data_IF_815641606876
#
_entry.id   IF_815641606876
#
_cell.length_a   1.000
_cell.length_b   1.000
_cell.length_c   1.000
_cell.angle_alpha   90.00
_cell.angle_beta   90.00
_cell.angle_gamma   90.00
#
_symmetry.space_group_name_H-M   'P 1'
#
loop_
_entity.id
_entity.type
_entity.pdbx_description
1 polymer ?
#
# COMPACT_ATOMS: atom_id res chain seq x y z
N UNK A 1 -4.22 12.79 2.83
CA UNK A 1 -2.98 12.00 2.96
C UNK A 1 -1.33 12.39 2.68
N UNK A 2 -0.98 11.67 3.70
CA UNK A 2 0.93 11.94 3.38
C UNK A 2 1.41 11.19 2.45
N UNK A 3 2.69 12.00 1.78
CA UNK A 3 3.39 11.41 1.19
C UNK A 3 4.31 10.36 1.70
N UNK A 4 4.81 9.23 1.77
CA UNK A 4 6.12 9.38 2.28
C UNK A 4 7.91 9.29 1.80
N UNK A 5 7.54 10.05 0.71
CA UNK A 5 8.65 9.90 -0.34
C UNK A 5 8.48 11.15 -1.66
N UNK A 6 8.86 12.33 -1.86
CA UNK A 6 9.14 13.00 -2.84
C UNK A 6 9.38 12.18 -4.15
N UNK A 7 9.90 10.95 -3.97
CA UNK A 7 10.47 10.10 -5.04
C UNK A 7 9.23 9.58 -5.86
N UNK A 8 8.24 10.24 -6.67
CA UNK A 8 7.20 9.67 -7.01
C UNK A 8 7.76 9.44 -8.95
N UNK A 9 6.93 8.17 -9.67
CA UNK A 9 7.11 8.00 -10.55
C UNK A 9 5.70 8.06 -11.45
N UNK A 10 5.68 9.20 -12.11
CA UNK A 10 4.05 9.70 -12.53
C UNK A 10 3.57 9.01 -13.97
N UNK A 11 2.85 8.15 -14.29
CA UNK A 11 2.28 7.68 -14.94
C UNK A 11 1.51 8.73 -16.16
N UNK A 12 1.93 8.63 -17.34
CA UNK A 12 1.85 9.74 -18.08
C UNK A 12 0.37 9.07 -18.60
N UNK A 13 -0.36 10.17 -18.54
CA UNK A 13 -2.00 10.24 -19.15
C UNK A 13 -2.13 9.12 -20.44
N UNK A 14 -1.47 10.03 -21.33
CA UNK A 14 -1.55 9.24 -22.49
C UNK A 14 -0.83 7.37 -22.52
N UNK A 15 -0.12 6.96 -21.47
CA UNK A 15 -0.19 5.37 -21.64
C UNK A 15 -1.31 4.99 -20.60
N UNK A 16 -2.48 5.89 -19.89
CA UNK A 16 -3.85 5.26 -19.72
C UNK A 16 -4.55 5.39 -20.96
N UNK A 17 -4.57 6.56 -21.61
CA UNK A 17 -5.45 6.64 -22.78
C UNK A 17 -4.83 5.53 -23.50
N UNK A 18 -3.88 4.82 -23.99
CA UNK A 18 -3.62 3.86 -25.28
C UNK A 18 -4.20 2.60 -24.51
N UNK A 19 -4.08 2.18 -22.88
CA UNK A 19 -4.80 1.23 -22.36
C UNK A 19 -6.18 0.99 -22.56
N UNK A 20 -7.03 2.40 -21.69
CA UNK A 20 -8.65 2.07 -22.34
C UNK A 20 -8.86 2.15 -23.91
N UNK A 21 -8.01 2.39 -24.83
CA UNK A 21 -8.53 2.32 -26.13
C UNK A 21 -7.89 0.45 -26.63
N UNK A 22 -7.23 -0.22 -25.97
CA UNK A 22 -6.46 -1.32 -26.46
C UNK A 22 -8.15 -2.01 -25.64
N UNK A 23 -8.22 -1.98 -24.52
CA UNK A 23 -9.21 -3.16 -23.75
C UNK A 23 -10.36 -2.42 -23.71
N UNK A 24 -10.80 -1.23 -24.37
CA UNK A 24 -12.16 -0.78 -24.68
C UNK A 24 -12.46 -0.35 -23.07
N UNK A 25 -12.34 -0.41 -21.44
CA UNK A 25 -12.11 0.03 -20.65
C UNK A 25 -12.38 1.51 -20.15
N UNK A 26 -13.18 1.94 -19.52
CA UNK A 26 -13.19 3.30 -19.10
C UNK A 26 -12.52 3.29 -17.76
N UNK A 27 -11.18 3.98 -17.70
CA UNK A 27 -10.50 3.83 -16.22
C UNK A 27 -11.52 5.00 -15.24
N UNK A 28 -11.29 4.71 -13.69
CA UNK A 28 -12.02 5.89 -13.39
C UNK A 28 -11.62 7.05 -13.41
N UNK A 29 -12.14 8.15 -13.20
CA UNK A 29 -11.05 9.53 -13.44
C UNK A 29 -10.50 10.03 -12.42
N UNK A 30 -10.62 9.70 -11.70
CA UNK A 30 -10.07 9.75 -9.73
C UNK A 30 -9.25 8.74 -9.96
N UNK A 31 -9.00 7.35 -10.10
CA UNK A 31 -7.97 6.68 -10.31
C UNK A 31 -6.85 7.21 -11.29
N UNK A 32 -6.93 7.83 -12.67
CA UNK A 32 -6.42 8.06 -13.58
C UNK A 32 -5.49 9.43 -13.17
N UNK A 33 -6.16 10.38 -12.18
CA UNK A 33 -6.04 11.55 -11.67
C UNK A 33 -4.43 11.03 -10.66
N UNK A 34 -5.31 9.94 -9.75
CA UNK A 34 -4.23 9.30 -8.90
C UNK A 34 -3.10 9.19 -9.29
N UNK A 35 -2.71 8.13 -10.60
CA UNK A 35 -1.29 7.52 -11.21
C UNK A 35 -0.80 8.76 -11.70
N UNK A 36 -1.80 9.60 -12.43
CA UNK A 36 -0.62 10.85 -13.12
C UNK A 36 0.12 12.26 -11.41
N UNK A 37 -1.08 12.02 -10.88
CA UNK A 37 -0.14 12.79 -9.95
C UNK A 37 0.96 12.22 -8.94
N UNK A 38 0.55 10.86 -8.55
CA UNK A 38 1.44 9.77 -7.22
C UNK A 38 2.27 8.99 -7.74
N UNK A 39 2.14 8.42 -8.80
CA UNK A 39 2.29 7.02 -9.37
C UNK A 39 1.69 5.73 -8.95
N UNK A 40 2.55 4.41 -9.29
CA UNK A 40 1.92 3.23 -8.16
C UNK A 40 2.88 3.85 -6.89
N UNK A 41 2.08 2.41 -6.51
CA UNK A 41 2.75 2.43 -4.79
C UNK A 41 1.45 1.98 -3.75
N UNK A 42 2.02 2.00 -2.43
CA UNK A 42 0.84 1.65 -1.76
C UNK A 42 0.21 2.30 -1.04
N UNK A 43 -0.93 2.42 -0.79
CA UNK A 43 -2.29 3.00 0.21
C UNK A 43 -2.40 2.19 1.67
N UNK A 44 -1.93 3.09 2.26
CA UNK A 44 -2.22 2.73 3.67
C UNK A 44 -1.44 1.67 4.49
N UNK A 45 -0.41 0.94 3.27
CA UNK A 45 0.13 -0.30 4.10
C UNK A 45 -0.91 -1.82 3.05
N UNK A 46 -1.86 -1.17 2.59
CA UNK A 46 -2.93 -2.03 2.68
C UNK A 46 -3.69 -2.72 0.90
N UNK A 47 -3.10 -1.79 0.14
CA UNK A 47 -3.66 -1.56 -1.73
C UNK A 47 -2.43 -1.20 -1.73
N UNK A 48 -2.10 -2.21 -2.88
CA UNK A 48 -1.10 -1.27 -4.03
C UNK A 48 -2.09 -0.94 -5.19
N UNK A 49 -1.83 0.29 -5.39
CA UNK A 49 -2.49 1.28 -6.90
C UNK A 49 -1.53 1.24 -7.60
N UNK A 50 -1.78 0.39 -9.02
CA UNK A 50 -0.47 -0.09 -9.94
C UNK A 50 -1.01 0.54 -10.74
N UNK A 51 -0.22 0.29 -12.26
CA UNK A 51 -1.01 0.67 -13.86
C UNK A 51 -1.68 -0.37 -13.97
N UNK A 52 -2.99 -0.42 -15.42
CA UNK A 52 -3.76 -0.70 -15.47
C UNK A 52 -3.29 -1.88 -16.28
N UNK A 53 -3.78 -3.34 -15.70
CA UNK A 53 -3.17 -4.54 -16.89
C UNK A 53 -4.22 -5.55 -17.36
N UNK A 54 -4.03 -5.76 -18.14
CA UNK A 54 -5.18 -6.46 -18.89
C UNK A 54 -5.04 -8.03 -18.88
N UNK A 55 -4.10 -8.23 -18.26
CA UNK A 55 -3.08 -9.69 -18.63
C UNK A 55 -3.59 -10.44 -17.53
N UNK A 56 -3.05 -9.97 -15.69
CA UNK A 56 -3.27 -10.31 -14.70
C UNK A 56 -4.58 -10.78 -14.46
N UNK A 57 -5.56 -11.01 -14.90
CA UNK A 57 -7.14 -11.64 -14.30
C UNK A 57 -7.19 -12.64 -15.77
N UNK A 58 -6.56 -12.82 -16.63
CA UNK A 58 -7.34 -13.54 -17.53
C UNK A 58 -7.27 -15.02 -17.20
N UNK A 59 -5.76 -15.64 -16.81
CA UNK A 59 -5.88 -16.59 -16.26
C UNK A 59 -6.89 -17.45 -15.32
N UNK A 60 -7.66 -16.51 -15.20
CA UNK A 60 -8.62 -16.71 -13.91
C UNK A 60 -9.97 -17.13 -14.69
N UNK A 61 -10.32 -16.63 -15.67
CA UNK A 61 -11.16 -17.01 -16.31
C UNK A 61 -11.43 -18.62 -16.75
N UNK A 62 -10.73 -19.27 -16.66
CA UNK A 62 -10.13 -21.10 -16.92
C UNK A 62 -10.18 -21.47 -15.30
N UNK A 63 -10.25 -20.73 -14.17
CA UNK A 63 -10.63 -21.85 -13.31
C UNK A 63 -12.00 -21.05 -12.07
N UNK A 64 -12.30 -22.15 -11.33
CA UNK A 64 -13.69 -21.86 -11.13
C UNK A 64 -13.26 -21.03 -9.15
N UNK A 65 -12.55 -20.68 -9.19
CA UNK A 65 -11.74 -19.34 -7.93
C UNK A 65 -13.53 -18.61 -7.22
N UNK A 66 -14.46 -18.46 -8.07
CA UNK A 66 -15.80 -17.50 -7.80
C UNK A 66 -16.62 -17.75 -8.39
N UNK A 67 -18.13 -17.71 -7.64
CA UNK A 67 -18.86 -18.15 -8.01
C UNK A 67 -19.83 -16.83 -9.10
N UNK A 68 -20.02 -17.65 -10.02
CA UNK A 68 -21.00 -17.06 -11.41
C UNK A 68 -22.20 -16.83 -10.93
N UNK A 69 -23.03 -16.41 -10.36
CA UNK A 69 -24.78 -16.53 -9.82
C UNK A 69 -25.37 -14.94 -10.14
N UNK A 70 -26.82 -15.07 -10.67
CA UNK A 70 -27.29 -13.80 -10.95
C UNK A 70 -26.99 -12.68 -10.68
N UNK A 71 -26.10 -12.92 -8.83
CA UNK A 71 -25.69 -11.96 -8.26
C UNK A 71 -24.35 -11.29 -8.48
N UNK A 72 -23.62 -12.48 -8.86
CA UNK A 72 -22.47 -11.91 -9.58
C UNK A 72 -22.36 -10.74 -10.62
N UNK A 73 -21.37 -9.61 -10.77
CA UNK A 73 -21.09 -8.72 -11.59
C UNK A 73 -20.76 -8.93 -12.79
N UNK A 74 -20.17 -10.11 -12.78
CA UNK A 74 -19.37 -10.35 -14.06
C UNK A 74 -19.34 -11.94 -14.24
N UNK A 75 -19.67 -12.27 -15.37
CA UNK A 75 -20.01 -13.69 -15.78
C UNK A 75 -18.16 -14.16 -15.77
N UNK A 76 -17.74 -15.70 -15.58
CA UNK A 76 -16.29 -16.30 -15.27
C UNK A 76 -15.88 -15.80 -17.23
N UNK A 77 -16.65 -15.96 -18.27
CA UNK A 77 -15.77 -15.37 -19.15
C UNK A 77 -15.41 -13.88 -19.53
N UNK A 78 -16.25 -13.33 -18.73
CA UNK A 78 -15.97 -11.87 -18.45
C UNK A 78 -14.80 -11.12 -17.62
N UNK A 79 -14.38 -12.50 -17.14
CA UNK A 79 -12.78 -12.00 -16.71
C UNK A 79 -11.96 -11.60 -17.08
N UNK A 80 -11.92 -12.02 -18.56
CA UNK A 80 -10.96 -11.79 -19.35
C UNK A 80 -10.59 -10.37 -19.70
N UNK A 81 -11.98 -9.62 -20.01
CA UNK A 81 -11.99 -8.76 -20.03
C UNK A 81 -12.05 -7.72 -18.70
N UNK A 82 -12.02 -8.30 -17.67
CA UNK A 82 -11.05 -7.43 -16.36
C UNK A 82 -9.80 -6.89 -16.68
N UNK A 83 -9.67 -5.57 -16.42
CA UNK A 83 -8.20 -4.57 -16.63
C UNK A 83 -7.97 -4.60 -14.61
N UNK A 84 -6.91 -5.29 -14.14
CA UNK A 84 -6.51 -4.93 -12.74
C UNK A 84 -5.94 -3.75 -12.45
N UNK A 85 -6.37 -3.08 -11.29
CA UNK A 85 -5.82 -1.70 -11.38
C UNK A 85 -4.84 -1.69 -10.12
N UNK A 86 -5.26 -2.82 -9.25
CA UNK A 86 -4.37 -2.87 -8.27
C UNK A 86 -4.74 -4.45 -7.34
N UNK A 87 -3.85 -4.21 -5.98
CA UNK A 87 -4.58 -5.81 -5.27
C UNK A 87 -4.15 -5.15 -3.59
N UNK A 88 -4.61 -5.87 -3.05
CA UNK A 88 -4.39 -5.61 -1.64
C UNK A 88 -3.04 -6.83 -1.10
N UNK A 89 -2.84 -6.38 0.11
CA UNK A 89 -2.14 -7.22 0.50
C UNK A 89 -2.01 -8.18 1.25
N UNK A 90 -3.67 -9.00 1.22
CA UNK A 90 -3.79 -10.18 0.90
C UNK A 90 -4.38 -11.08 0.06
N UNK A 91 -4.13 -10.33 -1.25
CA UNK A 91 -3.82 -10.79 -2.49
C UNK A 91 -5.29 -10.73 -3.05
N UNK A 92 -6.07 -9.79 -3.10
CA UNK A 92 -7.54 -9.40 -3.63
C UNK A 92 -7.05 -8.62 -4.66
N UNK A 93 -7.76 -9.04 -5.88
CA UNK A 93 -8.05 -7.38 -7.16
C UNK A 93 -9.01 -6.80 -6.97
N UNK A 94 -8.55 -5.73 -7.24
CA UNK A 94 -9.16 -4.51 -7.80
C UNK A 94 -9.11 -4.30 -9.54
N UNK A 95 -10.46 -4.09 -9.98
CA UNK A 95 -10.37 -4.48 -11.79
C UNK A 95 -11.46 -3.39 -11.79
N UNK A 96 -11.15 -3.45 -13.46
CA UNK A 96 -12.88 -2.41 -14.08
C UNK A 96 -12.89 -3.31 -15.28
N UNK A 97 -14.00 -2.97 -15.94
CA UNK A 97 -14.83 -3.77 -16.88
C UNK A 97 -15.28 -3.01 -17.64
N UNK A 98 -15.18 -3.32 -19.32
CA UNK A 98 -15.50 -2.24 -19.85
C UNK A 98 -17.09 -1.92 -19.93
N UNK A 99 -17.75 -2.57 -19.67
CA UNK A 99 -19.46 -2.69 -19.68
C UNK A 99 -19.74 -2.38 -18.06
N UNK A 100 -18.70 -2.12 -17.08
CA UNK A 100 -19.76 -2.33 -15.45
C UNK A 100 -18.83 -0.52 -14.59
N UNK A 101 -19.73 0.00 -14.39
CA UNK A 101 -19.32 1.24 -13.97
C UNK A 101 -18.87 0.83 -12.65
N UNK A 102 -17.98 1.31 -12.00
CA UNK A 102 -17.23 1.32 -10.37
C UNK A 102 -16.07 -0.05 -10.37
N UNK A 103 -15.73 -0.49 -9.62
CA UNK A 103 -14.19 -1.12 -9.27
C UNK A 103 -15.12 -2.72 -8.79
N UNK A 104 -14.21 -3.46 -9.67
CA UNK A 104 -14.74 -4.76 -9.26
C UNK A 104 -13.52 -5.39 -8.15
N UNK A 105 -14.39 -6.08 -6.84
CA UNK A 105 -13.39 -6.61 -5.57
C UNK A 105 -13.27 -8.41 -5.95
N UNK A 106 -12.51 -8.93 -6.33
CA UNK A 106 -12.06 -9.48 -6.79
C UNK A 106 -11.52 -10.90 -5.07
N UNK A 107 -12.06 -11.35 -4.34
CA UNK A 107 -11.59 -11.46 -3.02
C UNK A 107 -10.45 -12.78 -2.90
N UNK A 108 -9.34 -13.46 -2.66
CA UNK A 108 -8.73 -14.29 -2.67
C UNK A 108 -9.37 -15.84 -2.06
N UNK A 109 -10.13 -15.08 -0.37
CA UNK A 109 -9.95 -15.67 0.45
C UNK A 109 -12.06 -15.92 0.27
N UNK A 110 -12.35 -14.92 -0.50
CA UNK A 110 -14.14 -15.81 -0.50
C UNK A 110 -14.62 -15.87 -2.65
N UNK A 111 -15.80 -16.20 -2.31
CA UNK A 111 -16.08 -16.66 -3.79
C UNK A 111 -17.07 -15.76 -4.37
N UNK A 112 -17.33 -14.77 -3.53
CA UNK A 112 -17.97 -13.57 -4.38
C UNK A 112 -17.20 -12.13 -4.65
N UNK A 113 -17.77 -12.31 -6.25
CA UNK A 113 -17.08 -10.65 -6.63
C UNK A 113 -17.96 -9.96 -6.63
N UNK A 114 -17.65 -8.65 -5.58
CA UNK A 114 -18.83 -7.79 -5.56
C UNK A 114 -18.18 -6.47 -6.56
N UNK A 115 -19.26 -5.33 -6.94
CA UNK A 115 -19.12 -4.16 -7.72
C UNK A 115 -18.67 -3.19 -6.12
N UNK A 116 -18.31 -2.52 -6.49
CA UNK A 116 -17.56 -1.15 -5.46
C UNK A 116 -17.83 -0.22 -5.97
N UNK A 117 -18.71 0.81 -5.71
CA UNK A 117 -18.94 2.21 -6.16
C UNK A 117 -17.89 3.03 -6.21
N UNK A 118 -17.59 3.26 -7.73
CA UNK A 118 -16.13 4.22 -7.36
C UNK A 118 -16.93 5.69 -8.42
N UNK A 119 -16.76 7.07 -7.51
CA UNK A 119 -18.04 7.90 -8.28
C UNK A 119 -16.56 9.03 -8.65
N UNK A 120 -16.55 10.06 -8.83
CA UNK A 120 -16.06 11.42 -8.73
C UNK A 120 -14.97 11.84 -7.68
N UNK A 121 -15.36 11.35 -6.73
CA UNK A 121 -14.54 11.25 -5.56
C UNK A 121 -12.96 11.03 -5.28
N UNK A 122 -12.36 11.67 -4.26
CA UNK A 122 -10.57 11.69 -4.64
C UNK A 122 -10.38 9.48 -4.60
N UNK A 123 -9.72 9.31 -5.42
CA UNK A 123 -9.86 7.55 -5.35
C UNK A 123 -9.51 7.29 -3.99
N UNK A 124 -8.80 7.85 -2.91
CA UNK A 124 -8.25 7.29 -1.64
C UNK A 124 -9.72 6.66 -1.21
N UNK A 125 -10.61 7.98 -0.86
CA UNK A 125 -12.21 7.91 -0.71
C UNK A 125 -12.50 6.31 -0.75
N UNK A 126 -12.84 6.39 -2.26
CA UNK A 126 -13.22 4.76 -2.72
C UNK A 126 -12.35 3.52 -2.16
N UNK A 127 -11.17 3.60 -1.66
CA UNK A 127 -10.03 2.76 -1.32
C UNK A 127 -10.60 2.48 0.33
N UNK A 128 -10.78 3.63 1.09
CA UNK A 128 -11.22 3.45 2.42
C UNK A 128 -12.51 3.03 2.83
N UNK A 129 -13.48 3.32 1.98
CA UNK A 129 -14.41 2.31 1.77
C UNK A 129 -14.54 1.11 1.30
N UNK A 130 -14.20 0.41 0.53
CA UNK A 130 -13.55 -0.54 0.20
C UNK A 130 -12.94 -1.75 1.36
N UNK A 131 -11.92 -0.77 1.88
CA UNK A 131 -11.32 -1.15 3.67
C UNK A 131 -12.64 -1.31 4.46
N UNK A 132 -13.24 -0.39 4.62
CA UNK A 132 -14.30 -0.52 6.10
C UNK A 132 -15.33 -1.43 5.67
N UNK A 133 -15.59 -1.60 4.35
CA UNK A 133 -16.41 -2.98 3.62
C UNK A 133 -16.00 -4.26 4.17
N UNK A 134 -14.61 -4.46 3.33
CA UNK A 134 -13.93 -5.78 3.45
C UNK A 134 -13.21 -6.26 4.84
N UNK A 135 -12.80 -5.03 5.38
CA UNK A 135 -12.23 -5.31 6.70
C UNK A 135 -13.02 -5.41 7.77
N UNK A 136 -13.82 -4.91 7.70
CA UNK A 136 -15.32 -4.54 8.50
C UNK A 136 -14.86 -3.40 10.05
N UNK A 137 -13.73 -2.77 9.62
CA UNK A 137 -12.87 -1.73 10.87
C UNK A 137 -13.09 -0.87 10.02
N UNK A 138 -13.06 0.26 10.82
CA UNK A 138 -13.07 1.79 10.67
C UNK A 138 -11.25 1.94 10.63
N UNK A 139 -11.12 2.44 9.64
CA UNK A 139 -9.58 2.84 9.60
C UNK A 139 -9.44 4.00 10.09
N UNK A 140 -8.85 3.99 11.23
CA UNK A 140 -8.49 5.42 12.37
C UNK A 140 -7.29 5.70 11.70
N UNK A 141 -6.06 5.37 11.25
CA UNK A 141 -4.83 5.59 10.93
C UNK A 141 -5.31 7.25 10.09
N UNK A 142 -4.18 8.10 10.00
CA UNK A 142 -4.00 9.22 8.91
C UNK A 142 -3.39 7.95 7.51
N UNK A 143 -4.34 8.93 6.22
CA UNK A 143 -3.79 8.09 5.05
C UNK A 143 -2.53 8.66 4.90
N UNK A 144 -1.91 8.07 4.92
CA UNK A 144 -0.87 7.62 3.59
C UNK A 144 -0.33 7.06 2.74
N UNK A 145 0.77 7.64 1.12
CA UNK A 145 1.16 7.07 0.18
C UNK A 145 2.42 6.77 0.21
N UNK A 146 2.84 5.49 0.04
CA UNK A 146 4.23 4.78 -0.48
C UNK A 146 4.33 4.97 -2.20
N UNK A 147 5.31 5.81 -2.60
CA UNK A 147 5.36 5.67 -4.00
C UNK A 147 6.05 4.70 -4.16
N UNK A 148 6.05 3.82 -5.20
CA UNK A 148 6.94 2.78 -5.68
C UNK A 148 8.54 3.31 -6.62
N UNK A 149 9.37 3.41 -6.33
CA UNK A 149 10.70 3.53 -7.73
C UNK A 149 12.14 2.63 -6.77
N UNK A 150 12.73 3.07 -7.55
CA UNK A 150 14.07 2.10 -7.89
C UNK A 150 14.99 2.24 -6.61
N UNK A 151 14.43 3.73 -6.08
CA UNK A 151 15.62 4.30 -5.26
C UNK A 151 15.53 3.52 -3.25
N UNK A 152 14.34 3.46 -3.46
CA UNK A 152 13.42 2.48 -2.22
C UNK A 152 14.88 1.65 -1.34
N UNK A 153 15.12 1.47 -0.52
CA UNK A 153 15.75 1.11 0.39
C UNK A 153 15.00 1.03 1.90
N UNK A 154 15.93 -0.45 2.43
CA UNK A 154 15.09 -0.92 3.73
C UNK A 154 16.57 -1.54 4.54
N UNK A 155 16.57 -1.56 5.74
CA UNK A 155 17.08 -2.31 6.50
C UNK A 155 16.63 -2.90 8.01
N UNK A 156 16.75 -4.27 8.51
CA UNK A 156 16.40 -4.57 9.35
C UNK A 156 17.10 -4.64 10.85
N UNK A 157 16.51 -4.03 11.81
CA UNK A 157 17.38 -4.67 13.05
C UNK A 157 17.00 -5.21 13.77
N UNK A 158 17.71 -5.84 14.51
CA UNK A 158 17.44 -7.13 15.99
C UNK A 158 17.15 -6.33 17.10
N UNK A 159 16.20 -5.94 17.64
CA UNK A 159 16.19 -5.58 18.97
C UNK A 159 16.98 -6.27 20.12
N UNK A 160 17.42 -6.32 21.23
CA UNK A 160 17.96 -7.33 22.17
C UNK A 160 17.77 -6.90 23.39
N UNK A 161 16.29 -6.75 23.96
CA UNK A 161 16.04 -6.68 25.22
C UNK A 161 16.88 -7.45 25.65
N UNK A 162 17.61 -6.44 27.18
CA UNK A 162 18.53 -6.75 28.26
C UNK A 162 16.82 -6.33 29.52
N UNK A 163 17.26 -7.24 30.48
CA UNK A 163 16.83 -7.16 31.54
C UNK A 163 17.36 -5.99 32.55
N UNK A 164 15.93 -5.05 32.60
CA UNK A 164 16.48 -3.43 33.21
C UNK A 164 16.75 -2.17 31.94
N UNK A 165 17.06 -2.65 31.01
CA UNK A 165 16.89 -1.86 29.68
C UNK A 165 15.99 -1.40 29.12
N UNK A 166 15.76 -0.56 28.25
CA UNK A 166 14.80 -0.22 27.44
C UNK A 166 14.20 -1.29 26.71
N UNK A 167 12.48 -0.56 26.85
CA UNK A 167 11.93 -1.66 26.08
C UNK A 167 11.67 -0.78 24.20
N UNK A 168 10.75 -1.78 24.19
CA UNK A 168 10.87 -1.35 22.39
C UNK A 168 9.76 -0.27 22.04
N UNK A 169 8.90 0.02 22.98
CA UNK A 169 7.82 1.42 23.31
C UNK A 169 9.03 2.44 23.83
N UNK A 170 9.42 2.25 24.38
CA UNK A 170 10.87 3.14 25.13
C UNK A 170 11.30 3.44 23.91
N UNK A 171 12.26 2.71 23.15
CA UNK A 171 13.16 2.99 22.24
C UNK A 171 12.04 3.71 21.35
N UNK A 172 11.07 3.52 20.68
CA UNK A 172 10.24 4.44 19.62
C UNK A 172 10.23 5.70 20.12
N UNK A 173 9.64 5.79 21.62
CA UNK A 173 9.67 6.62 21.90
C UNK A 173 10.59 8.27 21.71
N UNK A 174 12.19 7.69 22.29
CA UNK A 174 13.55 7.84 21.92
C UNK A 174 13.73 8.51 20.36
N UNK A 175 12.82 7.43 19.54
CA UNK A 175 13.18 7.80 18.13
C UNK A 175 11.69 8.81 17.96
N UNK A 176 11.39 9.25 18.49
CA UNK A 176 10.69 9.67 18.13
C UNK A 176 10.16 11.94 18.91
N UNK A 177 11.33 11.65 19.89
CA UNK A 177 11.69 13.00 20.32
C UNK A 177 12.87 13.16 19.88
N UNK A 178 14.16 12.28 19.44
CA UNK A 178 15.52 12.44 18.58
C UNK A 178 15.21 12.95 17.23
N UNK A 179 14.38 12.56 16.64
CA UNK A 179 13.94 12.78 14.83
C UNK A 179 12.86 13.56 14.34
N UNK A 180 12.01 13.81 15.57
CA UNK A 180 11.07 14.55 15.17
C UNK A 180 10.14 14.41 13.99
N UNK A 181 9.64 13.19 13.81
CA UNK A 181 8.72 12.76 12.81
C UNK A 181 7.48 14.20 12.25
N UNK A 182 7.19 13.47 10.94
CA UNK A 182 6.15 14.26 10.47
C UNK A 182 4.87 13.41 10.71
N UNK A 183 5.00 12.47 10.82
CA UNK A 183 3.68 11.74 11.08
C UNK A 183 4.00 10.44 11.35
N UNK A 184 3.16 10.16 12.76
CA UNK A 184 3.14 8.82 13.57
C UNK A 184 1.90 7.59 13.19
N UNK A 185 2.07 6.97 13.27
CA UNK A 185 1.05 5.88 13.69
C UNK A 185 1.51 4.83 14.83
N UNK A 186 0.74 4.81 15.32
CA UNK A 186 1.36 3.80 16.83
C UNK A 186 -0.07 3.07 17.31
N UNK A 187 0.11 1.47 17.24
CA UNK A 187 -1.35 0.89 18.11
C UNK A 187 -0.25 -0.02 19.05
N UNK A 188 -1.19 -1.12 19.54
CA UNK A 188 -1.04 -2.08 20.12
C UNK A 188 0.39 -2.96 19.47
N UNK A 189 0.63 -3.10 18.13
CA UNK A 189 1.37 -3.97 17.75
C UNK A 189 2.48 -3.05 16.86
N UNK A 190 2.05 -2.35 16.33
CA UNK A 190 3.26 -1.73 15.58
C UNK A 190 3.46 0.24 16.11
N UNK A 191 4.42 0.52 15.81
CA UNK A 191 4.60 2.29 15.66
C UNK A 191 5.51 2.03 14.60
N UNK A 192 4.86 3.24 13.47
CA UNK A 192 5.74 3.44 12.42
C UNK A 192 5.51 4.80 12.56
N UNK A 193 7.47 5.06 12.24
CA UNK A 193 7.83 6.81 12.38
C UNK A 193 8.17 7.14 11.00
N UNK A 194 7.13 7.94 10.73
CA UNK A 194 7.59 8.61 9.33
C UNK A 194 8.48 9.97 9.28
N UNK A 195 8.93 9.97 8.34
CA UNK A 195 10.13 11.41 7.96
C UNK A 195 10.63 11.10 6.70
N UNK A 196 9.64 12.68 6.05
CA UNK A 196 9.66 12.68 4.92
C UNK A 196 11.29 13.38 4.83
N UNK A 197 12.10 13.86 5.50
CA UNK A 197 13.77 13.94 5.01
C UNK A 197 13.97 12.42 4.34
N UNK A 198 13.45 11.31 5.53
CA UNK A 198 14.13 10.42 4.66
C UNK A 198 12.98 9.48 3.51
N UNK A 199 12.41 10.31 3.41
CA UNK A 199 12.10 9.72 1.93
C UNK A 199 11.17 7.99 2.89
N UNK A 200 10.76 8.03 3.92
CA UNK A 200 10.37 6.79 4.34
C UNK A 200 10.19 6.61 5.95
N UNK A 201 9.95 5.60 6.81
CA UNK A 201 9.90 5.68 7.98
C UNK A 201 10.49 4.29 8.60
N UNK A 202 10.80 4.49 10.34
CA UNK A 202 11.04 3.22 11.31
C UNK A 202 9.69 2.98 11.66
N UNK A 203 9.80 1.76 11.54
CA UNK A 203 8.47 0.57 12.08
C UNK A 203 9.23 -0.15 13.12
N UNK A 204 8.56 0.01 14.19
CA UNK A 204 8.97 -0.99 15.33
C UNK A 204 7.53 -2.33 15.81
N UNK A 205 8.00 -3.55 15.67
CA UNK A 205 7.47 -4.68 15.63
C UNK A 205 7.02 -4.52 17.02
N UNK A 206 5.90 -3.86 17.76
CA UNK A 206 5.34 -4.33 19.11
C UNK A 206 5.19 -5.68 19.25
N UNK A 207 4.06 -6.41 18.32
CA UNK A 207 3.68 -7.52 18.93
C UNK A 207 5.00 -8.60 18.37
N UNK A 208 6.02 -8.51 18.12
CA UNK A 208 7.51 -9.83 18.22
C UNK A 208 8.10 -8.90 19.45
N UNK A 209 8.39 -7.49 19.58
CA UNK A 209 9.13 -6.72 20.14
C UNK A 209 10.75 -7.12 19.85
N UNK A 210 11.03 -7.37 19.04
CA UNK A 210 12.73 -8.21 18.38
C UNK A 210 12.74 -6.93 17.31
N UNK A 211 11.88 -6.90 16.02
CA UNK A 211 12.25 -6.27 14.87
C UNK A 211 12.04 -4.73 15.06
N UNK A 212 13.09 -3.72 14.24
CA UNK A 212 12.77 -2.19 13.98
C UNK A 212 13.14 -2.41 11.62
N UNK A 213 12.32 -2.22 11.47
CA UNK A 213 12.71 -2.03 9.85
C UNK A 213 13.13 -0.51 9.66
N UNK A 214 13.67 -0.56 9.05
CA UNK A 214 13.58 1.10 8.34
C UNK A 214 14.31 1.36 6.85
N UNK A 215 12.65 1.74 6.39
CA UNK A 215 12.71 2.26 4.80
C UNK A 215 13.44 3.81 4.54
N UNK A 216 13.82 3.92 3.69
CA UNK A 216 14.72 5.24 3.17
C UNK A 216 14.87 5.23 1.69
N UNK A 217 14.97 6.25 0.90
CA UNK A 217 15.46 6.48 0.12
C UNK A 217 17.22 6.58 -0.15
N UNK A 218 17.97 6.21 -0.97
CA UNK A 218 19.36 5.71 -1.47
C UNK A 218 19.91 6.79 -1.22
N UNK A 219 19.20 8.03 -2.14
CA UNK A 219 19.78 9.22 -1.93
C UNK A 219 19.63 9.93 -0.29
N UNK A 220 19.29 9.71 0.34
CA UNK A 220 18.86 9.84 1.38
C UNK A 220 19.51 9.34 3.20
N UNK A 221 20.97 9.05 2.39
CA UNK A 221 21.65 8.00 2.95
C UNK A 221 22.02 8.58 4.46
N UNK A 222 22.68 9.50 4.43
CA UNK A 222 23.02 10.82 5.60
C UNK A 222 21.90 10.79 7.05
N UNK A 223 20.63 10.48 6.69
CA UNK A 223 19.89 10.46 8.31
C UNK A 223 19.37 9.18 8.14
N UNK A 224 19.91 8.24 7.09
CA UNK A 224 19.68 6.77 7.74
C UNK A 224 21.21 6.11 8.70
N UNK A 225 21.91 7.04 8.42
CA UNK A 225 23.45 6.86 8.80
C UNK A 225 23.35 7.18 10.52
N UNK A 226 22.54 8.01 10.51
CA UNK A 226 22.46 8.44 11.41
C UNK A 226 21.62 7.31 12.89
N UNK A 227 20.42 7.35 12.08
CA UNK A 227 19.28 6.71 12.36
C UNK A 227 20.04 4.93 12.80
N UNK A 228 20.69 4.74 12.03
CA UNK A 228 21.03 3.46 11.92
C UNK A 228 22.23 3.68 13.40
N UNK A 229 23.23 4.51 13.49
CA UNK A 229 24.18 4.53 14.60
C UNK A 229 23.52 4.57 16.12
N UNK A 230 22.19 5.30 15.79
CA UNK A 230 21.09 5.98 16.69
C UNK A 230 20.76 4.46 17.32
N UNK A 231 20.15 3.47 16.63
CA UNK A 231 19.96 2.19 16.86
C UNK A 231 20.92 1.38 17.47
N UNK A 232 21.84 1.39 16.78
CA UNK A 232 23.25 0.34 17.63
C UNK A 232 23.66 1.08 18.18
N UNK A 233 23.44 1.94 18.91
CA UNK A 233 23.64 2.96 20.87
C UNK A 233 22.76 2.15 21.40
N UNK A 234 21.45 1.87 20.96
CA UNK A 234 20.59 1.53 21.47
C UNK A 234 20.09 -0.46 21.87
N UNK A 235 21.18 -1.14 21.45
CA UNK A 235 21.36 -2.45 21.65
C UNK A 235 20.55 -3.30 20.25
N UNK A 236 20.40 -2.57 18.85
CA UNK A 236 19.46 -3.25 18.10
C UNK A 236 21.11 -3.23 16.66
N UNK A 237 20.85 -4.85 16.74
CA UNK A 237 21.96 -5.30 15.85
C UNK A 237 21.17 -5.12 14.10
N UNK A 238 22.45 -4.93 13.25
CA UNK A 238 21.86 -4.81 11.48
C UNK A 238 21.88 -6.31 11.44
N UNK A 239 20.77 -6.73 10.92
CA UNK A 239 20.26 -8.03 9.91
C UNK A 239 20.28 -7.46 9.04
N UNK A 240 21.65 -8.73 8.67
CA UNK A 240 21.70 -8.41 6.96
C UNK A 240 20.77 -9.60 6.36
#
# INVERSE_FOLDING_TARGET
MYIVSDKRIQVPAIELDVIQRETGTQLPPSYRFFLTQYGEGTYCGWVNVTRPDSEVLQPFAEYDFWLHDEECPVTQAQIRQCVSIGTSIDGDFLAVHPQIEGVLWFPRHAEKITLKPCGEDLFTHTLDRIYREEYKQNHFAPAFFEPWNDTRRHAFFLFTYREGGLSMPALARLCKERFQPDLVFENEHTCQIFLQALGGYMRFNYAYGMEIAVFYEEDRSTLYEEISLFLQQHNCQLHA
#
